data_IF_928798441360
#
_entry.id   IF_928798441360
#
_cell.length_a   1.000
_cell.length_b   1.000
_cell.length_c   1.000
_cell.angle_alpha   90.00
_cell.angle_beta   90.00
_cell.angle_gamma   90.00
#
_symmetry.space_group_name_H-M   'P 1'
#
loop_
_entity.id
_entity.type
_entity.pdbx_description
1 polymer ?
#
# COMPACT_ATOMS: atom_id res chain seq x y z
N UNK A 1 4.33 23.24 -9.62
CA UNK A 1 4.22 22.71 -7.99
C UNK A 1 4.42 20.89 -8.07
N UNK A 2 4.90 20.43 -7.64
CA UNK A 2 4.82 18.28 -7.78
C UNK A 2 4.33 18.48 -7.05
N UNK A 3 2.81 17.65 -7.24
CA UNK A 3 1.57 17.47 -6.12
C UNK A 3 2.06 15.95 -5.69
N UNK A 4 2.39 15.98 -4.51
CA UNK A 4 2.96 14.65 -3.82
C UNK A 4 1.77 13.40 -3.90
N UNK A 5 1.82 12.47 -4.40
CA UNK A 5 0.47 11.63 -4.10
C UNK A 5 0.07 11.40 -2.74
N UNK A 6 0.34 11.48 -2.33
CA UNK A 6 -0.08 11.06 -0.58
C UNK A 6 -1.53 12.38 -0.39
N UNK A 7 -0.85 13.35 -0.98
CA UNK A 7 -2.22 14.52 -0.81
C UNK A 7 -3.41 14.15 -1.57
N UNK A 8 -3.83 13.08 -2.05
CA UNK A 8 -4.77 12.25 -2.79
C UNK A 8 -5.54 11.57 -1.60
N UNK A 9 -4.99 10.68 -0.41
CA UNK A 9 -4.97 9.89 0.21
C UNK A 9 -5.30 11.17 1.57
N UNK A 10 -6.39 10.63 2.67
CA UNK A 10 -6.54 10.92 3.75
C UNK A 10 -5.24 10.67 4.74
N UNK A 11 -5.61 11.36 5.81
CA UNK A 11 -4.17 11.44 7.00
C UNK A 11 -3.97 10.45 7.33
N UNK A 12 -5.40 9.32 7.38
CA UNK A 12 -4.97 7.73 7.66
C UNK A 12 -4.30 6.95 6.44
N UNK A 13 -5.11 6.99 5.76
CA UNK A 13 -4.70 6.40 4.53
C UNK A 13 -2.92 6.09 4.35
N UNK A 14 -2.43 7.71 4.24
CA UNK A 14 -1.23 8.17 4.60
C UNK A 14 -0.14 7.23 5.61
N UNK A 15 -1.01 7.24 6.66
CA UNK A 15 0.46 7.01 7.86
C UNK A 15 0.26 4.98 7.20
N UNK A 16 -1.15 4.58 6.87
CA UNK A 16 -0.84 3.01 6.83
C UNK A 16 0.09 2.56 5.59
N UNK A 17 -0.03 3.80 4.21
CA UNK A 17 0.55 3.30 3.12
C UNK A 17 1.89 4.02 3.28
N UNK A 18 2.51 4.92 4.19
CA UNK A 18 3.93 5.03 5.02
C UNK A 18 4.41 3.67 5.34
N UNK A 19 3.37 2.89 6.30
CA UNK A 19 4.32 1.84 7.33
C UNK A 19 4.20 0.62 6.24
N UNK A 20 3.38 0.74 5.14
CA UNK A 20 3.34 -0.76 4.43
C UNK A 20 4.28 -0.36 2.96
N UNK A 21 5.10 1.10 2.90
CA UNK A 21 6.45 1.46 2.28
C UNK A 21 7.58 0.64 3.11
N UNK A 22 7.56 0.69 4.30
CA UNK A 22 8.69 0.09 5.31
C UNK A 22 8.71 -1.46 5.19
N UNK A 23 7.70 -2.04 4.29
CA UNK A 23 7.53 -3.28 4.05
C UNK A 23 6.89 -3.99 5.51
N UNK A 24 6.25 -3.60 6.32
CA UNK A 24 5.67 -3.60 7.31
C UNK A 24 4.13 -4.64 6.77
N UNK A 25 4.00 -5.74 7.70
CA UNK A 25 3.04 -6.80 7.56
C UNK A 25 1.41 -5.90 8.05
N UNK A 26 0.50 -5.91 7.55
CA UNK A 26 -0.92 -5.14 8.26
C UNK A 26 -0.77 -5.75 9.49
N UNK A 27 -0.69 -6.77 10.33
CA UNK A 27 -0.72 -7.13 12.02
C UNK A 27 0.20 -6.34 12.48
N UNK A 28 1.66 -5.86 12.02
CA UNK A 28 2.76 -5.03 12.37
C UNK A 28 2.27 -3.42 12.22
N UNK A 29 1.64 -2.85 11.53
CA UNK A 29 0.82 -1.91 10.97
C UNK A 29 -0.42 -1.67 12.14
N UNK A 30 -0.83 -2.64 12.41
CA UNK A 30 -2.31 -2.58 13.16
C UNK A 30 -1.57 -2.35 14.57
N UNK A 31 -0.41 -3.01 14.85
CA UNK A 31 0.09 -2.51 16.33
C UNK A 31 0.95 -1.13 16.66
N UNK A 32 1.57 -0.93 15.41
CA UNK A 32 2.01 0.82 15.10
C UNK A 32 1.14 1.65 15.52
N UNK A 33 0.17 1.44 14.89
CA UNK A 33 -1.63 2.39 14.77
C UNK A 33 -2.31 2.04 15.66
N UNK A 34 -2.46 1.15 16.46
CA UNK A 34 -3.27 0.61 17.84
C UNK A 34 -4.44 0.60 17.15
N UNK A 35 -4.97 0.05 16.25
CA UNK A 35 -6.01 -0.46 15.49
C UNK A 35 -6.01 -1.64 14.99
N UNK A 36 -7.27 -1.81 14.92
CA UNK A 36 -7.59 -3.70 14.19
C UNK A 36 -7.03 -3.87 12.76
N UNK A 37 -6.39 -4.97 12.59
CA UNK A 37 -6.17 -5.81 11.47
C UNK A 37 -7.48 -5.25 10.38
N UNK A 38 -8.38 -5.25 10.46
CA UNK A 38 -9.39 -4.97 9.57
C UNK A 38 -9.69 -3.89 9.33
N UNK A 39 -9.55 -2.81 9.91
CA UNK A 39 -9.37 -1.32 10.27
C UNK A 39 -8.15 -1.17 8.90
N UNK A 40 -7.17 -1.67 9.40
CA UNK A 40 -5.56 -1.46 8.07
C UNK A 40 -6.57 -2.32 6.89
N UNK A 41 -6.87 -3.18 6.75
CA UNK A 41 -7.24 -4.02 5.28
C UNK A 41 -8.30 -2.59 4.91
N UNK A 42 -9.32 -2.47 5.76
CA UNK A 42 -10.51 -1.10 5.14
C UNK A 42 -9.66 0.24 4.91
N UNK A 43 -8.51 0.66 5.43
CA UNK A 43 -7.85 1.68 4.96
C UNK A 43 -6.97 1.84 3.99
N UNK A 44 -6.66 0.27 3.22
CA UNK A 44 -5.73 -0.16 2.30
C UNK A 44 -6.48 -0.33 1.47
N UNK A 45 -7.60 -0.94 1.32
CA UNK A 45 -8.86 -0.75 0.31
C UNK A 45 -9.37 0.26 -0.05
N UNK A 46 -9.52 1.69 0.57
CA UNK A 46 -9.72 3.03 0.32
C UNK A 46 -8.39 3.10 -0.37
N UNK A 47 -7.74 3.16 -0.06
CA UNK A 47 -6.46 3.64 -0.63
C UNK A 47 -6.24 3.58 -1.86
N UNK A 48 -6.24 2.24 -2.34
CA UNK A 48 -5.89 0.98 -3.64
C UNK A 48 -7.20 1.96 -4.29
N UNK A 49 -8.16 2.12 -4.19
CA UNK A 49 -9.82 2.80 -4.62
C UNK A 49 -9.62 3.97 -5.12
N UNK A 50 -8.94 4.78 -4.58
CA UNK A 50 -8.41 6.41 -4.51
C UNK A 50 -7.22 6.44 -5.43
N UNK A 51 -6.36 5.65 -5.23
CA UNK A 51 -5.28 5.87 -6.01
C UNK A 51 -5.32 4.82 -7.56
N UNK A 52 -6.54 3.83 -7.40
CA UNK A 52 -6.72 3.48 -9.07
C UNK A 52 -6.13 2.49 -9.28
N UNK A 53 -5.23 1.79 -7.55
CA UNK A 53 -4.01 0.48 -8.01
C UNK A 53 -5.12 -0.90 -7.54
N UNK A 54 -5.07 -1.85 -7.89
CA UNK A 54 -5.26 -3.03 -7.40
C UNK A 54 -4.83 -3.73 -6.68
N UNK A 55 -3.84 -3.76 -6.41
CA UNK A 55 -2.66 -4.46 -5.69
C UNK A 55 -2.08 -3.63 -4.70
N UNK A 56 -1.64 -3.75 -3.48
CA UNK A 56 -0.47 -3.94 -2.57
C UNK A 56 0.66 -2.89 -3.22
N UNK A 57 1.47 -3.90 -3.87
CA UNK A 57 2.10 -3.76 -4.66
C UNK A 57 2.29 -2.48 -5.92
N UNK A 58 1.12 -2.64 -6.50
CA UNK A 58 0.59 -1.51 -7.52
C UNK A 58 0.34 0.12 -6.73
N UNK A 59 0.26 -0.17 -5.23
CA UNK A 59 0.20 0.89 -4.20
C UNK A 59 1.51 1.63 -3.65
N UNK A 60 1.97 1.08 -3.81
CA UNK A 60 3.99 1.09 -3.15
C UNK A 60 4.61 1.33 -4.37
N UNK A 61 4.48 0.89 -5.58
CA UNK A 61 5.15 1.54 -6.93
C UNK A 61 4.56 3.26 -7.08
N UNK A 62 3.31 3.11 -7.28
CA UNK A 62 2.63 4.49 -7.15
C UNK A 62 3.06 5.47 -6.61
N UNK A 63 3.22 5.55 -4.75
CA UNK A 63 3.93 6.25 -4.19
C UNK A 63 5.31 6.55 -4.69
N UNK A 64 5.94 5.79 -5.03
CA UNK A 64 7.59 6.05 -5.32
C UNK A 64 7.78 6.96 -6.93
N UNK A 65 6.94 5.97 -7.86
CA UNK A 65 6.72 6.59 -8.85
C UNK A 65 6.16 7.59 -9.39
N UNK A 66 5.16 8.28 -8.53
CA UNK A 66 4.66 9.68 -8.77
C UNK A 66 3.80 10.02 -9.53
N UNK A 67 3.76 8.51 -10.70
CA UNK A 67 2.72 8.77 -11.85
C UNK A 67 2.33 7.42 -11.65
N UNK A 68 0.63 7.30 -12.31
CA UNK A 68 -0.11 5.60 -11.98
C UNK A 68 0.59 5.05 -12.86
N UNK A 69 0.50 3.56 -12.19
CA UNK A 69 1.51 2.86 -12.63
C UNK A 69 0.24 1.85 -13.32
N UNK A 70 -0.11 2.22 -14.52
CA UNK A 70 -0.82 1.69 -15.60
C UNK A 70 0.11 1.37 -16.17
N UNK A 71 1.45 1.12 -16.00
CA UNK A 71 2.66 0.86 -16.82
C UNK A 71 2.69 -0.61 -15.60
N UNK A 72 2.62 -1.69 -15.96
CA UNK A 72 3.72 -2.94 -16.76
C UNK A 72 3.68 -4.04 -16.66
N UNK A 73 2.68 -4.64 -17.22
CA UNK A 73 2.39 -5.90 -17.03
C UNK A 73 3.24 -6.99 -17.16
N UNK A 74 4.35 -6.60 -17.04
CA UNK A 74 5.64 -7.91 -16.33
C UNK A 74 6.31 -7.39 -15.43
N UNK A 75 5.89 -7.57 -14.10
CA UNK A 75 6.51 -8.07 -12.55
C UNK A 75 5.90 -9.63 -12.14
N UNK A 76 5.95 -10.56 -12.36
CA UNK A 76 6.70 -11.76 -11.37
C UNK A 76 4.60 -12.19 -10.38
N UNK A 77 4.47 -13.18 -11.64
CA UNK A 77 4.19 -14.11 -10.68
C UNK A 77 5.04 -14.64 -9.16
N UNK A 78 5.50 -14.23 -8.11
CA UNK A 78 6.18 -14.30 -7.55
C UNK A 78 5.00 -15.26 -6.11
N UNK A 79 4.15 -16.21 -6.23
CA UNK A 79 4.09 -17.19 -4.88
C UNK A 79 5.33 -17.05 -4.45
N UNK A 80 5.39 -15.96 -2.85
CA UNK A 80 5.73 -16.26 -1.96
C UNK A 80 5.84 -17.24 -1.36
N UNK A 81 6.26 -18.53 -1.66
CA UNK A 81 6.90 -20.02 -1.01
C UNK A 81 6.57 -20.06 0.50
N UNK A 82 6.20 -20.42 1.83
CA UNK A 82 6.21 -20.53 2.58
C UNK A 82 7.84 -20.98 3.01
N UNK A 83 8.25 -20.17 4.29
CA UNK A 83 9.40 -20.58 4.68
C UNK A 83 9.53 -21.91 5.21
N UNK A 84 10.43 -23.28 5.13
CA UNK A 84 10.58 -24.51 5.94
C UNK A 84 10.62 -24.11 7.50
N UNK A 85 10.72 -25.01 8.07
CA UNK A 85 10.69 -25.41 9.57
C UNK A 85 11.87 -26.21 9.70
#
# INVERSE_FOLDING_TARGET
>A
MTVSPLNHLTPAEQRVVLLLLEGLENRAIAQRLVISHRTVECHISRALRKSGCRNRLELALWLISNESPVLNRKACAGTMRPMPA
#
